data_IF_874900766922
#
_entry.id   IF_874900766922
#
_cell.length_a   1.000
_cell.length_b   1.000
_cell.length_c   1.000
_cell.angle_alpha   90.00
_cell.angle_beta   90.00
_cell.angle_gamma   90.00
#
_symmetry.space_group_name_H-M   'P 1'
#
loop_
_entity.id
_entity.type
_entity.pdbx_description
1 polymer ?
#
# COMPACT_ATOMS: atom_id res chain seq x y z
N UNK A 1 -24.68 -26.25 -13.80
CA UNK A 1 -24.10 -24.36 -14.01
C UNK A 1 -25.52 -24.22 -12.68
N UNK A 2 -24.82 -23.80 -11.71
CA UNK A 2 -25.20 -22.85 -10.73
C UNK A 2 -25.18 -21.49 -10.57
N UNK A 3 -27.12 -20.98 -10.94
CA UNK A 3 -27.16 -19.80 -11.05
C UNK A 3 -26.30 -19.35 -9.09
N UNK A 4 -26.11 -18.25 -9.20
CA UNK A 4 -25.68 -17.54 -7.82
C UNK A 4 -26.71 -16.46 -7.89
N UNK A 5 -27.68 -17.44 -6.81
CA UNK A 5 -28.88 -15.76 -5.97
C UNK A 5 -28.20 -15.23 -5.33
N UNK A 6 -27.58 -13.96 -5.70
CA UNK A 6 -27.08 -12.41 -5.25
C UNK A 6 -28.89 -12.32 -4.12
N UNK A 7 -28.64 -12.19 -2.85
CA UNK A 7 -29.21 -11.85 -1.45
C UNK A 7 -29.37 -10.07 -1.49
N UNK A 8 -30.73 -9.38 -2.30
CA UNK A 8 -30.04 -8.19 -2.37
C UNK A 8 -31.65 -7.66 -0.78
N UNK A 9 -30.97 -6.63 -0.05
CA UNK A 9 -31.14 -6.50 1.02
C UNK A 9 -31.44 -4.74 0.78
N UNK A 10 -32.73 -4.32 1.38
CA UNK A 10 -32.99 -3.30 1.11
C UNK A 10 -32.67 -2.35 2.58
N UNK A 11 -32.38 -1.46 2.71
CA UNK A 11 -32.04 -0.52 3.73
C UNK A 11 -32.97 0.14 4.44
N UNK A 12 -34.07 0.47 3.49
CA UNK A 12 -35.30 1.49 4.17
C UNK A 12 -36.85 0.51 3.18
N UNK A 13 -37.46 0.49 4.18
CA UNK A 13 -38.39 -0.17 4.13
C UNK A 13 -39.30 0.88 4.16
N UNK A 14 -40.38 1.03 3.23
CA UNK A 14 -40.76 2.52 2.41
C UNK A 14 -40.25 3.61 1.75
N UNK A 15 -39.76 2.56 0.30
CA UNK A 15 -39.85 4.21 -0.90
C UNK A 15 -40.63 3.37 -2.16
N UNK A 16 -41.81 3.96 -2.17
CA UNK A 16 -42.55 3.77 -3.36
C UNK A 16 -42.57 4.76 -4.28
N UNK A 17 -41.26 4.68 -5.52
CA UNK A 17 -41.10 5.40 -6.38
C UNK A 17 -40.35 4.63 -7.50
N UNK A 18 -41.01 4.80 -8.78
CA UNK A 18 -40.35 4.20 -10.44
C UNK A 18 -39.20 4.56 -10.00
N UNK A 19 -38.04 3.94 -11.20
CA UNK A 19 -36.97 3.76 -11.18
C UNK A 19 -35.79 3.78 -9.85
N UNK A 20 -35.30 2.28 -10.01
CA UNK A 20 -34.40 2.49 -8.85
C UNK A 20 -32.94 2.27 -9.32
N UNK A 21 -32.63 3.74 -9.19
CA UNK A 21 -31.09 3.76 -9.11
C UNK A 21 -30.46 3.40 -7.98
N UNK A 22 -29.98 2.03 -8.05
CA UNK A 22 -29.23 1.44 -7.48
C UNK A 22 -27.57 2.07 -7.35
N UNK A 23 -27.00 3.17 -5.92
CA UNK A 23 -26.16 3.25 -6.15
C UNK A 23 -25.43 1.85 -4.83
N UNK A 24 -24.86 1.02 -5.39
CA UNK A 24 -23.58 0.17 -4.82
C UNK A 24 -22.75 0.97 -3.87
N UNK A 25 -23.09 1.18 -2.60
CA UNK A 25 -22.01 2.08 -1.70
C UNK A 25 -20.56 0.82 -1.95
N UNK A 26 -19.89 1.00 -2.28
CA UNK A 26 -18.33 0.18 -1.65
C UNK A 26 -18.14 0.03 -0.41
N UNK A 27 -18.55 0.45 0.79
CA UNK A 27 -19.17 0.06 2.02
C UNK A 27 -19.86 -0.82 2.67
N UNK A 28 -21.21 -1.07 1.83
CA UNK A 28 -22.20 -1.65 2.36
C UNK A 28 -21.64 -3.29 3.51
N UNK A 29 -20.62 -3.87 3.08
CA UNK A 29 -20.29 -4.90 4.12
C UNK A 29 -19.34 -4.30 5.64
N UNK A 30 -19.02 -3.45 5.30
CA UNK A 30 -18.03 -2.63 6.11
C UNK A 30 -19.28 -2.12 7.53
N UNK A 31 -20.12 -1.10 6.71
CA UNK A 31 -21.44 -0.74 7.31
C UNK A 31 -22.63 -1.69 8.17
N UNK A 32 -22.47 -2.95 7.70
CA UNK A 32 -22.89 -3.85 8.47
C UNK A 32 -21.77 -4.62 9.38
N UNK A 33 -20.79 -4.81 8.94
CA UNK A 33 -19.96 -5.03 10.13
C UNK A 33 -20.07 -3.90 11.40
N UNK A 34 -20.17 -2.50 11.01
CA UNK A 34 -19.81 -1.86 12.24
C UNK A 34 -20.79 -1.65 12.86
N UNK A 35 -22.33 -1.43 11.97
CA UNK A 35 -23.67 -1.39 12.75
C UNK A 35 -24.15 -2.79 13.47
N UNK A 36 -23.59 -3.81 13.38
CA UNK A 36 -23.72 -4.96 14.11
C UNK A 36 -22.60 -4.99 15.54
N UNK A 37 -21.47 -4.48 15.30
CA UNK A 37 -20.51 -3.85 16.48
C UNK A 37 -21.21 -2.93 17.49
N UNK A 38 -21.79 -2.05 16.31
CA UNK A 38 -22.44 -0.90 17.78
C UNK A 38 -23.88 -1.12 18.29
N UNK A 39 -24.67 -2.52 17.64
CA UNK A 39 -25.65 -3.00 18.50
C UNK A 39 -26.72 -2.13 17.84
N UNK A 40 -26.50 -1.70 16.49
CA UNK A 40 -27.91 -0.96 15.38
C UNK A 40 -28.48 -2.26 14.99
N UNK A 41 -27.65 -3.25 14.28
CA UNK A 41 -27.99 -4.28 13.85
C UNK A 41 -27.69 -5.21 14.38
N UNK A 42 -28.92 -6.22 14.72
CA UNK A 42 -29.10 -7.44 15.45
C UNK A 42 -28.67 -8.91 14.40
N UNK A 43 -28.33 -8.82 13.60
CA UNK A 43 -27.65 -9.71 12.79
C UNK A 43 -26.56 -9.54 12.43
N UNK A 44 -25.87 -10.65 12.67
CA UNK A 44 -24.00 -10.48 12.53
C UNK A 44 -23.24 -10.54 11.45
N UNK A 45 -22.30 -9.67 10.94
CA UNK A 45 -22.36 -9.45 9.64
C UNK A 45 -20.63 -9.48 9.84
N UNK A 46 -19.92 -10.38 9.01
CA UNK A 46 -18.22 -10.52 9.19
C UNK A 46 -17.20 -8.88 8.91
N UNK A 47 -16.48 -8.91 9.85
CA UNK A 47 -15.62 -7.75 9.87
C UNK A 47 -14.60 -7.91 8.03
N UNK A 48 -14.89 -6.94 7.16
CA UNK A 48 -14.41 -7.56 5.69
C UNK A 48 -13.15 -7.02 6.12
N UNK A 49 -12.55 -8.58 5.66
CA UNK A 49 -10.91 -8.36 5.20
C UNK A 49 -10.48 -7.56 3.89
N UNK A 50 -9.37 -6.88 3.96
CA UNK A 50 -8.70 -6.66 3.07
C UNK A 50 -7.54 -7.29 2.69
N UNK A 51 -7.78 -7.68 1.82
CA UNK A 51 -6.40 -9.00 0.83
C UNK A 51 -5.29 -7.96 0.85
N UNK A 52 -4.49 -7.99 1.60
CA UNK A 52 -3.28 -6.97 1.49
C UNK A 52 -1.97 -8.44 1.43
N UNK A 53 -1.20 -7.67 0.19
CA UNK A 53 0.00 -8.45 0.49
C UNK A 53 1.05 -9.15 1.40
N UNK A 54 1.37 -10.22 1.40
CA UNK A 54 2.47 -10.49 2.92
C UNK A 54 3.36 -9.45 3.08
N UNK A 55 4.06 -8.84 1.96
CA UNK A 55 4.71 -7.36 2.27
C UNK A 55 4.36 -6.55 2.73
N UNK A 56 3.20 -6.20 2.80
CA UNK A 56 2.45 -4.55 2.64
C UNK A 56 1.98 -5.08 4.47
N UNK A 57 1.08 -6.06 4.05
CA UNK A 57 1.13 -6.03 5.98
C UNK A 57 2.39 -5.94 6.62
N UNK A 58 3.79 -6.63 6.77
CA UNK A 58 4.44 -6.46 7.85
C UNK A 58 5.36 -4.97 7.13
N UNK A 59 5.20 -4.23 6.40
CA UNK A 59 5.72 -2.87 5.89
C UNK A 59 4.89 -2.29 6.99
N UNK A 60 3.47 -1.95 7.19
CA UNK A 60 2.30 -1.31 7.41
C UNK A 60 2.04 -2.21 9.30
N UNK A 61 2.52 -3.14 9.31
CA UNK A 61 2.75 -3.59 11.27
C UNK A 61 4.09 -2.98 11.84
N UNK A 62 5.07 -2.75 11.06
CA UNK A 62 6.55 -2.24 11.47
C UNK A 62 6.48 -0.73 11.32
N UNK A 63 5.78 0.29 10.57
CA UNK A 63 5.07 1.63 10.47
C UNK A 63 4.51 2.10 11.68
N UNK A 64 3.24 0.99 11.89
CA UNK A 64 2.68 1.35 12.71
C UNK A 64 3.39 1.29 14.41
N UNK A 65 3.91 0.05 14.54
CA UNK A 65 4.53 -0.20 16.12
C UNK A 65 5.80 0.86 16.09
N UNK A 66 7.05 1.42 14.84
CA UNK A 66 8.00 1.91 15.24
C UNK A 66 7.78 3.48 15.08
N UNK A 67 6.86 3.84 14.05
CA UNK A 67 6.12 5.61 13.80
C UNK A 67 7.27 6.53 13.41
N UNK A 68 7.94 5.80 12.64
CA UNK A 68 9.18 6.64 12.19
C UNK A 68 8.87 8.24 11.21
N UNK A 69 9.62 8.95 10.92
CA UNK A 69 9.19 10.02 10.30
C UNK A 69 8.28 9.85 8.83
N UNK A 70 7.56 10.40 8.89
CA UNK A 70 6.59 10.21 7.53
C UNK A 70 5.50 8.80 7.66
N UNK A 71 5.74 8.43 8.69
CA UNK A 71 5.11 7.30 8.52
C UNK A 71 3.90 6.90 8.00
N UNK A 72 3.25 7.67 8.49
CA UNK A 72 1.37 7.98 8.07
C UNK A 72 1.65 8.15 6.35
N UNK A 73 2.16 9.24 5.75
CA UNK A 73 2.31 9.21 4.53
C UNK A 73 2.74 8.21 3.79
N UNK A 74 3.51 7.20 4.55
CA UNK A 74 4.21 5.79 3.52
C UNK A 74 3.19 5.14 3.70
N UNK A 75 2.60 4.87 4.64
CA UNK A 75 1.23 3.77 4.90
C UNK A 75 0.11 4.63 3.89
N UNK A 76 -0.55 5.49 3.85
CA UNK A 76 -1.25 6.45 2.63
C UNK A 76 -0.69 6.08 1.59
N UNK A 77 0.74 6.17 1.23
CA UNK A 77 1.21 5.85 -0.25
C UNK A 77 1.20 4.36 -0.57
N UNK A 78 1.36 3.75 0.31
CA UNK A 78 1.50 2.37 0.15
C UNK A 78 0.25 1.50 -0.26
N UNK A 79 -1.59 2.36 0.83
CA UNK A 79 -2.31 1.62 0.47
C UNK A 79 -3.13 2.31 -0.61
N UNK A 80 -2.58 3.75 -1.63
CA UNK A 80 -3.39 4.68 -2.47
C UNK A 80 -3.09 3.36 -3.78
N UNK A 81 -1.73 2.42 -3.53
CA UNK A 81 -1.52 1.39 -4.74
C UNK A 81 -2.57 0.17 -4.93
N UNK A 82 -3.10 -0.03 -6.35
CA UNK A 82 -3.63 -1.17 -5.91
C UNK A 82 -2.66 -2.48 -5.65
N UNK A 83 -3.97 -3.33 -5.33
CA UNK A 83 -3.17 -4.53 -4.37
C UNK A 83 -2.08 -5.53 -5.65
N UNK A 84 -2.10 -4.92 -7.23
CA UNK A 84 -1.43 -5.41 -7.85
C UNK A 84 -0.17 -4.97 -7.63
N UNK A 85 -0.02 -3.21 -7.82
CA UNK A 85 1.42 -2.71 -7.75
C UNK A 85 1.60 -3.04 -6.32
N UNK A 86 1.13 -3.08 -5.26
CA UNK A 86 2.15 -3.54 -4.31
C UNK A 86 2.43 -4.93 -4.04
N UNK A 87 1.67 -5.61 -4.92
CA UNK A 87 2.60 -7.19 -5.26
C UNK A 87 3.60 -7.31 -6.02
N UNK A 88 3.53 -6.11 -7.18
CA UNK A 88 4.99 -6.23 -8.56
C UNK A 88 5.90 -5.23 -7.30
N UNK A 89 5.60 -4.51 -6.62
CA UNK A 89 7.09 -3.92 -5.63
C UNK A 89 7.35 -4.79 -4.94
N UNK A 90 6.61 -5.51 -3.83
CA UNK A 90 7.52 -6.51 -2.83
C UNK A 90 8.17 -7.59 -3.76
N UNK A 91 7.68 -8.13 -4.55
CA UNK A 91 8.15 -8.97 -5.96
C UNK A 91 9.63 -8.34 -6.26
N UNK A 92 9.54 -6.93 -6.73
CA UNK A 92 10.36 -6.62 -7.19
C UNK A 92 11.96 -6.13 -6.17
N UNK A 93 11.33 -5.76 -4.90
CA UNK A 93 12.31 -5.68 -3.66
C UNK A 93 13.20 -7.18 -3.34
N UNK A 94 12.28 -8.26 -3.26
CA UNK A 94 12.50 -9.45 -2.91
C UNK A 94 13.47 -9.82 -4.16
N UNK A 95 13.43 -9.65 -5.02
CA UNK A 95 14.74 -10.22 -6.27
C UNK A 95 15.92 -8.72 -6.21
N UNK A 96 15.14 -7.95 -5.78
CA UNK A 96 16.68 -6.42 -5.76
C UNK A 96 17.68 -7.32 -4.62
N UNK A 97 17.55 -7.76 -3.10
CA UNK A 97 17.73 -8.27 -2.08
C UNK A 97 18.52 -9.57 -2.51
N UNK A 98 17.97 -10.15 -3.28
CA UNK A 98 18.66 -11.55 -3.99
C UNK A 98 19.92 -11.14 -4.92
N UNK A 99 19.27 -10.33 -5.70
CA UNK A 99 20.51 -9.76 -6.55
C UNK A 99 21.69 -8.78 -5.70
N UNK A 100 21.48 -7.92 -4.90
CA UNK A 100 22.33 -7.16 -4.36
C UNK A 100 23.46 -8.43 -3.29
N UNK A 101 22.42 -9.33 -2.96
CA UNK A 101 23.04 -10.56 -2.10
C UNK A 101 24.37 -11.41 -3.17
N UNK A 102 23.52 -11.78 -3.96
CA UNK A 102 24.81 -12.57 -5.07
C UNK A 102 25.89 -11.97 -5.54
N UNK A 103 25.85 -9.85 -5.66
CA UNK A 103 26.45 -9.70 -6.66
C UNK A 103 27.32 -8.82 -5.92
N UNK A 104 27.60 -8.67 -3.91
CA UNK A 104 27.77 -8.30 -3.41
C UNK A 104 28.26 -6.75 -3.60
N UNK A 105 27.03 -6.22 -4.00
CA UNK A 105 26.69 -4.82 -4.33
C UNK A 105 25.57 -3.81 -4.22
N UNK A 106 25.44 -2.32 -4.67
CA UNK A 106 24.18 -2.03 -4.21
C UNK A 106 23.10 -2.10 -5.29
N UNK A 107 22.24 -2.46 -5.06
CA UNK A 107 20.77 -3.23 -5.90
C UNK A 107 19.60 -1.92 -6.33
N UNK A 108 19.91 -0.95 -7.16
CA UNK A 108 18.11 -0.38 -7.14
C UNK A 108 17.45 -0.63 -7.93
N UNK A 109 15.89 -0.36 -7.67
CA UNK A 109 14.76 -0.46 -8.75
C UNK A 109 13.83 1.02 -8.46
N UNK A 110 13.37 0.94 -9.77
CA UNK A 110 12.18 2.23 -9.28
C UNK A 110 10.95 1.78 -10.19
N UNK A 111 9.49 1.69 -10.01
CA UNK A 111 8.41 0.78 -10.50
C UNK A 111 7.45 2.25 -10.01
N UNK A 112 7.04 2.99 -11.55
CA UNK A 112 6.00 3.77 -12.04
C UNK A 112 4.54 3.17 -11.97
N UNK A 113 3.73 3.58 -11.82
CA UNK A 113 2.44 2.99 -11.73
C UNK A 113 1.57 4.66 -11.82
N UNK A 114 0.07 3.72 -12.93
CA UNK A 114 -0.48 4.95 -12.89
C UNK A 114 -1.95 4.86 -12.33
N UNK A 115 -1.97 5.28 -11.25
CA UNK A 115 -3.42 4.87 -10.96
C UNK A 115 -4.22 5.37 -9.61
N UNK A 116 -5.08 6.30 -8.94
CA UNK A 116 -5.78 7.16 -9.96
C UNK A 116 -4.98 8.45 -9.66
N UNK A 117 -3.69 8.85 -8.84
CA UNK A 117 -2.41 9.38 -8.69
C UNK A 117 -1.35 8.85 -9.11
N UNK A 118 -0.31 9.63 -9.62
CA UNK A 118 0.66 8.94 -10.27
C UNK A 118 1.83 8.68 -8.98
N UNK A 119 2.31 6.89 -8.98
CA UNK A 119 3.21 6.78 -7.84
C UNK A 119 4.19 6.04 -8.32
N UNK A 120 5.28 6.44 -7.80
CA UNK A 120 6.51 5.80 -7.68
C UNK A 120 6.79 5.22 -6.61
N UNK A 121 7.33 3.74 -7.21
CA UNK A 121 7.91 3.36 -5.64
C UNK A 121 9.42 2.96 -6.15
N UNK A 122 10.33 3.30 -5.22
CA UNK A 122 11.80 3.36 -5.11
C UNK A 122 12.14 2.15 -4.27
N UNK A 123 13.43 1.46 -4.47
CA UNK A 123 14.07 0.52 -3.63
C UNK A 123 15.41 0.35 -3.46
N UNK A 124 16.10 0.63 -2.35
CA UNK A 124 17.64 0.38 -2.27
C UNK A 124 17.82 -1.12 -1.58
N UNK A 125 18.78 -1.82 -2.15
CA UNK A 125 19.58 -3.18 -1.29
C UNK A 125 20.98 -2.73 -1.21
N UNK A 126 21.20 -2.44 -0.26
CA UNK A 126 22.92 -2.09 0.35
C UNK A 126 23.26 -3.21 1.10
N UNK A 127 24.41 -3.09 0.72
CA UNK A 127 25.64 -4.41 1.57
C UNK A 127 26.55 -3.69 2.62
N UNK A 128 26.21 -3.77 4.15
CA UNK A 128 26.86 -3.34 4.90
C UNK A 128 26.06 -2.05 5.30
N UNK A 129 25.90 -1.27 4.12
CA UNK A 129 25.86 0.04 5.32
C UNK A 129 24.52 0.44 5.47
N UNK A 130 24.36 0.75 6.92
CA UNK A 130 22.62 1.17 7.53
C UNK A 130 22.36 2.55 8.27
N UNK A 131 21.20 3.11 8.61
CA UNK A 131 21.36 4.15 9.49
C UNK A 131 21.76 5.01 8.38
N UNK A 132 21.87 6.58 8.72
CA UNK A 132 22.22 8.00 7.86
C UNK A 132 22.71 7.28 6.47
N UNK A 133 23.78 6.62 6.46
CA UNK A 133 24.52 6.43 5.23
C UNK A 133 22.92 6.00 3.92
N UNK A 134 22.68 4.81 4.74
CA UNK A 134 21.65 4.43 3.30
C UNK A 134 20.42 5.28 3.22
N UNK A 135 19.80 6.08 4.64
CA UNK A 135 19.01 7.04 4.10
C UNK A 135 19.36 8.12 3.29
N UNK A 136 20.14 8.87 3.18
CA UNK A 136 20.97 9.61 1.91
C UNK A 136 20.94 9.16 0.51
N UNK A 137 21.92 7.78 0.38
CA UNK A 137 21.38 7.06 -0.49
C UNK A 137 20.27 6.78 -0.91
N UNK A 138 19.06 6.47 -0.08
CA UNK A 138 17.70 6.47 -0.94
C UNK A 138 17.45 8.15 -1.08
N UNK A 139 17.36 9.27 -0.44
CA UNK A 139 17.06 10.59 -1.29
C UNK A 139 17.82 10.67 -2.08
N UNK A 140 19.03 10.26 -2.35
CA UNK A 140 19.80 10.71 -3.78
C UNK A 140 19.07 9.86 -5.05
N UNK A 141 18.36 8.66 -4.76
CA UNK A 141 17.94 7.80 -5.71
C UNK A 141 16.60 8.33 -6.14
N UNK A 142 15.96 8.92 -5.10
CA UNK A 142 14.56 9.49 -4.99
C UNK A 142 14.88 10.78 -6.19
N UNK A 143 15.97 11.76 -5.64
CA UNK A 143 16.31 12.85 -6.47
C UNK A 143 16.42 12.58 -7.85
N UNK A 144 17.15 11.66 -8.58
CA UNK A 144 17.37 11.43 -9.55
C UNK A 144 16.22 10.71 -10.04
N UNK A 145 15.25 10.03 -9.28
CA UNK A 145 14.12 9.56 -10.45
C UNK A 145 12.83 10.44 -10.50
N UNK A 146 12.62 11.36 -9.28
CA UNK A 146 11.68 12.45 -9.39
C UNK A 146 11.83 13.50 -10.70
N UNK A 147 13.00 13.47 -10.89
CA UNK A 147 13.45 14.09 -12.02
C UNK A 147 13.29 13.61 -13.24
N UNK A 148 13.28 12.79 -13.51
CA UNK A 148 13.00 11.39 -14.94
C UNK A 148 11.66 11.18 -15.22
N UNK A 149 11.15 10.81 -13.93
CA UNK A 149 9.81 10.10 -13.83
C UNK A 149 8.06 11.21 -13.42
N UNK A 150 8.77 12.20 -13.07
CA UNK A 150 7.57 13.31 -12.97
C UNK A 150 6.63 12.45 -12.25
N UNK A 151 6.42 11.96 -10.86
CA UNK A 151 5.36 11.47 -10.28
C UNK A 151 5.07 12.23 -9.10
N UNK A 152 4.02 12.33 -8.84
CA UNK A 152 3.36 13.00 -7.83
C UNK A 152 3.86 12.22 -6.55
N UNK A 153 3.85 11.26 -5.80
CA UNK A 153 4.22 10.61 -4.57
C UNK A 153 4.92 9.49 -4.82
N UNK A 154 5.92 9.81 -4.36
CA UNK A 154 6.76 8.32 -4.44
C UNK A 154 6.99 7.73 -2.91
N UNK A 155 7.18 6.91 -2.77
CA UNK A 155 7.52 5.85 -1.50
C UNK A 155 8.78 5.34 -1.97
N UNK A 156 10.17 5.48 -0.52
CA UNK A 156 11.15 4.87 -1.25
C UNK A 156 11.64 3.88 -0.11
N UNK A 157 12.24 2.69 -0.67
CA UNK A 157 12.41 2.05 1.13
C UNK A 157 13.74 1.47 0.73
N UNK A 158 15.03 2.02 1.96
CA UNK A 158 15.94 1.19 1.76
C UNK A 158 15.80 -0.04 2.69
N UNK A 159 17.02 -0.48 2.24
CA UNK A 159 17.06 -2.34 3.43
C UNK A 159 18.59 -2.71 3.34
N UNK A 160 19.16 -3.34 3.90
CA UNK A 160 20.14 -4.29 4.18
C UNK A 160 20.38 -5.54 3.82
N UNK A 161 20.87 -6.24 3.04
CA UNK A 161 21.09 -7.18 2.75
C UNK A 161 20.78 -8.75 3.92
N UNK A 162 21.47 -8.02 4.89
CA UNK A 162 21.74 -8.83 6.17
C UNK A 162 20.22 -8.53 6.80
N UNK A 163 19.59 -7.44 7.11
CA UNK A 163 17.82 -7.16 7.69
C UNK A 163 17.50 -8.44 7.72
N UNK A 164 16.36 -8.50 8.66
CA UNK A 164 14.93 -9.20 8.67
C UNK A 164 13.67 -8.39 7.72
N UNK A 165 14.32 -7.08 8.51
CA UNK A 165 12.82 -6.21 8.09
C UNK A 165 12.57 -5.91 6.70
N UNK A 166 11.43 -5.17 6.39
CA UNK A 166 10.65 -4.99 5.01
C UNK A 166 11.71 -3.65 4.84
N UNK A 167 11.89 -2.55 5.59
CA UNK A 167 12.68 -1.74 5.33
C UNK A 167 13.72 -1.16 6.77
N UNK A 168 15.04 -0.74 6.48
CA UNK A 168 16.27 -0.27 7.05
C UNK A 168 16.37 1.77 6.82
N UNK A 169 15.45 1.73 5.93
CA UNK A 169 15.12 3.93 6.23
C UNK A 169 14.28 3.94 4.91
N UNK A 170 13.22 5.06 5.30
CA UNK A 170 12.07 5.37 4.60
C UNK A 170 12.42 6.55 4.04
N UNK A 171 11.65 6.79 2.82
CA UNK A 171 11.63 8.57 2.32
C UNK A 171 10.01 8.51 1.51
N UNK A 172 9.34 9.48 2.06
CA UNK A 172 8.34 9.82 1.12
C UNK A 172 8.34 11.04 0.96
N UNK A 173 8.22 11.25 -0.46
CA UNK A 173 8.05 12.40 -1.30
C UNK A 173 6.55 12.61 -1.88
N UNK A 174 6.13 13.75 -1.42
CA UNK A 174 4.92 14.20 -2.09
C UNK A 174 4.76 15.93 -2.53
N UNK A 175 4.32 15.65 -4.16
CA UNK A 175 4.40 16.81 -4.74
C UNK A 175 3.90 17.95 -4.21
N UNK A 176 3.72 19.00 -4.23
CA UNK A 176 2.32 19.90 -4.18
C UNK A 176 1.37 19.83 -5.30
N UNK A 177 0.36 19.51 -5.18
CA UNK A 177 -0.40 19.79 -6.66
C UNK A 177 -0.24 21.12 -7.04
N UNK A 178 0.30 21.38 -7.93
CA UNK A 178 0.14 22.65 -8.89
C UNK A 178 -1.81 23.50 -9.31
#
# INVERSE_FOLDING_TARGET
MSSTTFDNYSYFEEETGEERVRYTSLTDPLDQWALYEEGVRTEPAPKPEMKIPSGSAQFLDLLCSERPSAWVQAGCALLDASSDAQAEFWKAHKKLRKRARKRKRVQRVALSFKEPTPLLFCAIAAVGNSGDALLESVKAQVAERFDELGAQRTLAIGSVISSKRPYDALVVVDRPRE
#
